data_IF_037380580898
#
_entry.id   IF_037380580898
#
_cell.length_a   1.000
_cell.length_b   1.000
_cell.length_c   1.000
_cell.angle_alpha   90.00
_cell.angle_beta   90.00
_cell.angle_gamma   90.00
#
_symmetry.space_group_name_H-M   'P 1'
#
loop_
_entity.id
_entity.type
_entity.pdbx_description
1 polymer ?
#
# COMPACT_ATOMS: atom_id res chain seq x y z
N UNK A 1 -16.21 -7.38 -15.59
CA UNK A 1 -15.44 -6.81 -14.93
C UNK A 1 -14.83 -5.56 -15.82
N UNK A 2 -14.41 -4.33 -15.28
CA UNK A 2 -14.15 -3.24 -15.96
C UNK A 2 -12.43 -3.25 -16.42
N UNK A 3 -12.39 -2.69 -17.84
CA UNK A 3 -11.02 -2.90 -18.18
C UNK A 3 -10.11 -3.96 -18.15
N UNK A 4 -10.69 -5.16 -17.56
CA UNK A 4 -10.28 -6.63 -17.49
C UNK A 4 -8.73 -6.59 -16.52
N UNK A 5 -8.62 -5.44 -15.37
CA UNK A 5 -8.12 -4.86 -14.42
C UNK A 5 -8.42 -5.04 -13.14
N UNK A 6 -7.36 -5.80 -12.69
CA UNK A 6 -7.61 -6.35 -10.63
C UNK A 6 -6.75 -4.76 -10.13
N UNK A 7 -6.78 -4.58 -8.83
CA UNK A 7 -8.02 -5.06 -8.15
C UNK A 7 -9.38 -4.65 -8.46
N UNK A 8 -10.67 -5.24 -8.51
CA UNK A 8 -12.22 -4.92 -8.70
C UNK A 8 -12.23 -4.49 -7.34
N UNK A 9 -13.40 -3.30 -7.02
CA UNK A 9 -14.39 -2.52 -5.87
C UNK A 9 -15.81 -2.71 -6.78
N UNK A 10 -16.87 -3.16 -6.04
CA UNK A 10 -17.96 -3.67 -6.90
C UNK A 10 -18.78 -2.98 -5.51
N UNK A 11 -19.65 -1.64 -5.92
CA UNK A 11 -20.62 -1.20 -4.78
C UNK A 11 -21.90 -0.93 -5.80
N UNK A 12 -23.24 -1.57 -5.15
CA UNK A 12 -24.45 -1.42 -5.60
C UNK A 12 -24.91 -1.91 -7.09
N UNK A 13 -23.64 -2.76 -7.29
CA UNK A 13 -23.57 -3.44 -8.48
C UNK A 13 -22.98 -2.99 -9.39
N UNK A 14 -22.25 -1.59 -9.51
CA UNK A 14 -21.31 -0.96 -10.04
C UNK A 14 -20.17 -1.32 -10.14
N UNK A 15 -19.07 -2.38 -10.70
CA UNK A 15 -17.48 -2.22 -10.62
C UNK A 15 -16.69 -0.85 -11.03
N UNK A 16 -15.68 -0.82 -10.37
CA UNK A 16 -14.84 -0.24 -10.25
C UNK A 16 -13.18 -0.39 -10.63
N UNK A 17 -12.26 -0.34 -11.28
CA UNK A 17 -11.08 -0.73 -11.28
C UNK A 17 -10.10 0.64 -10.99
N UNK A 18 -8.85 0.21 -10.99
CA UNK A 18 -7.29 1.01 -10.91
C UNK A 18 -7.75 1.31 -9.20
N UNK A 19 -6.31 0.33 -8.76
CA UNK A 19 -6.00 0.30 -7.28
C UNK A 19 -6.21 1.82 -6.37
N UNK A 20 -5.07 2.99 -7.09
CA UNK A 20 -5.23 4.49 -6.45
C UNK A 20 -6.56 4.78 -6.94
N UNK A 21 -7.39 4.87 -7.69
CA UNK A 21 -8.89 5.38 -7.80
C UNK A 21 -10.17 5.07 -6.44
N UNK A 22 -9.75 3.24 -6.51
CA UNK A 22 -10.26 2.82 -5.29
C UNK A 22 -10.21 3.40 -3.90
N UNK A 23 -8.26 3.28 -3.51
CA UNK A 23 -8.29 3.73 -2.33
C UNK A 23 -8.95 5.22 -1.97
N UNK A 24 -8.41 6.10 -2.87
CA UNK A 24 -8.89 7.28 -2.94
C UNK A 24 -9.94 7.74 -2.58
N UNK A 25 -11.22 7.01 -3.22
CA UNK A 25 -12.64 6.86 -3.11
C UNK A 25 -13.24 6.56 -1.86
N UNK A 26 -12.68 4.87 -1.07
CA UNK A 26 -13.25 4.66 0.05
C UNK A 26 -12.25 5.88 0.91
N UNK A 27 -11.04 6.19 0.68
CA UNK A 27 -10.54 7.30 1.87
C UNK A 27 -11.20 8.61 2.05
N UNK A 28 -11.81 9.20 1.11
CA UNK A 28 -12.87 10.05 0.93
C UNK A 28 -13.92 9.77 1.45
N UNK A 29 -14.51 8.88 0.97
CA UNK A 29 -16.44 8.16 2.21
C UNK A 29 -15.69 7.87 2.99
N UNK A 30 -15.18 7.91 3.53
CA UNK A 30 -14.76 7.21 5.42
C UNK A 30 -14.21 8.44 6.21
N UNK A 31 -13.87 9.79 5.31
CA UNK A 31 -13.45 10.68 5.75
C UNK A 31 -11.80 10.89 6.24
N UNK A 32 -11.11 9.78 5.46
CA UNK A 32 -9.92 9.66 6.09
C UNK A 32 -8.72 10.68 4.99
N UNK A 33 -9.48 11.22 4.15
CA UNK A 33 -8.69 12.42 3.46
C UNK A 33 -8.78 13.78 3.75
N UNK A 34 -7.80 14.49 2.79
CA UNK A 34 -7.67 15.72 3.52
C UNK A 34 -8.83 16.95 3.46
N UNK A 35 -9.26 17.39 4.35
CA UNK A 35 -10.28 18.32 4.30
C UNK A 35 -10.29 19.33 3.56
N UNK A 36 -9.15 19.86 3.40
CA UNK A 36 -8.54 21.32 2.52
C UNK A 36 -7.63 20.48 1.17
N UNK A 37 -7.67 21.53 0.56
CA UNK A 37 -6.56 21.26 -1.27
C UNK A 37 -5.06 21.15 -0.60
N UNK A 38 -5.05 21.73 0.44
CA UNK A 38 -3.60 21.18 0.62
C UNK A 38 -3.56 20.37 1.64
N UNK A 39 -4.14 20.04 2.23
CA UNK A 39 -3.95 18.05 2.82
C UNK A 39 -4.38 17.28 1.72
N UNK A 40 -5.52 17.72 1.12
CA UNK A 40 -5.44 16.40 -0.30
C UNK A 40 -4.35 16.52 -0.97
N UNK A 41 -3.40 17.58 -1.31
CA UNK A 41 -2.56 17.43 -2.14
C UNK A 41 -1.58 16.87 -1.16
N UNK A 42 -1.14 16.99 -0.02
CA UNK A 42 0.12 16.46 0.33
C UNK A 42 -0.36 14.87 0.75
N UNK A 43 -1.60 14.05 0.90
CA UNK A 43 -1.84 12.72 0.89
C UNK A 43 -1.40 12.48 -0.50
N UNK A 44 -1.63 13.30 -1.68
CA UNK A 44 -1.10 12.54 -2.85
C UNK A 44 -0.08 12.56 -3.36
N UNK A 45 0.65 13.58 -3.34
CA UNK A 45 2.19 13.71 -2.82
C UNK A 45 2.67 12.47 -2.68
N UNK A 46 2.70 11.99 -1.32
CA UNK A 46 3.28 10.48 -0.48
C UNK A 46 2.64 9.65 -1.05
N UNK A 47 1.22 9.65 -1.65
CA UNK A 47 0.77 8.41 -2.42
C UNK A 47 1.69 8.02 -3.62
N UNK A 48 1.84 9.04 -4.55
CA UNK A 48 2.28 8.95 -5.87
C UNK A 48 3.58 8.56 -5.55
N UNK A 49 4.72 9.07 -4.54
CA UNK A 49 5.79 8.81 -4.22
C UNK A 49 6.17 6.83 -3.99
N UNK A 50 5.11 6.88 -3.25
CA UNK A 50 4.81 5.38 -2.72
C UNK A 50 4.70 4.30 -4.21
N UNK A 51 4.15 4.91 -5.03
CA UNK A 51 4.03 4.17 -6.03
C UNK A 51 4.64 4.45 -7.20
N UNK A 52 5.34 5.45 -7.43
CA UNK A 52 7.07 5.62 -8.09
C UNK A 52 7.84 4.29 -7.91
N UNK A 53 8.16 4.37 -5.98
CA UNK A 53 8.79 3.47 -5.97
C UNK A 53 8.47 2.19 -6.46
N UNK A 54 7.10 1.59 -5.44
CA UNK A 54 7.01 0.22 -5.86
C UNK A 54 6.85 0.11 -7.81
N UNK A 55 6.43 0.72 -7.84
CA UNK A 55 7.59 -0.01 -9.90
C UNK A 55 8.26 0.47 -10.35
N UNK A 56 9.15 0.70 -9.28
CA UNK A 56 10.63 0.89 -9.73
C UNK A 56 11.49 -0.64 -9.20
N UNK A 57 10.80 -0.67 -7.82
CA UNK A 57 10.81 -1.97 -7.21
C UNK A 57 10.43 -3.20 -7.53
N UNK A 58 9.21 -3.00 -8.67
CA UNK A 58 8.78 -4.32 -9.56
C UNK A 58 9.54 -4.53 -10.57
N UNK A 59 10.16 -3.68 -11.08
CA UNK A 59 11.14 -3.41 -12.77
C UNK A 59 12.48 -4.43 -11.90
N UNK A 60 13.17 -4.15 -10.90
CA UNK A 60 13.88 -4.88 -10.82
C UNK A 60 14.02 -6.43 -10.21
N UNK A 61 12.61 -6.81 -9.40
CA UNK A 61 12.42 -7.83 -8.68
C UNK A 61 12.14 -8.55 -10.27
N UNK A 62 11.76 -8.01 -11.36
CA UNK A 62 11.04 -8.87 -12.40
C UNK A 62 12.63 -8.60 -13.90
N UNK A 63 13.46 -8.34 -13.05
CA UNK A 63 14.67 -7.82 -13.83
C UNK A 63 15.40 -9.74 -14.37
N UNK A 64 15.97 -10.34 -15.67
CA UNK A 64 16.41 -11.30 -15.82
C UNK A 64 17.06 -11.18 -16.34
N UNK A 65 18.15 -9.97 -16.69
CA UNK A 65 19.39 -10.02 -17.45
C UNK A 65 20.49 -9.91 -15.99
N UNK A 66 21.15 -11.69 -15.81
CA UNK A 66 22.01 -11.67 -14.72
C UNK A 66 23.06 -11.06 -14.86
N UNK A 67 23.36 -10.42 -15.93
CA UNK A 67 24.69 -9.43 -16.30
C UNK A 67 24.80 -7.99 -15.25
N UNK A 68 23.40 -7.63 -15.18
CA UNK A 68 23.28 -6.51 -14.50
C UNK A 68 23.75 -6.75 -12.96
N UNK A 69 24.63 -5.82 -12.38
CA UNK A 69 25.49 -5.99 -11.10
C UNK A 69 24.38 -5.55 -10.48
N UNK A 70 24.13 -6.25 -9.23
CA UNK A 70 23.79 -5.85 -7.93
C UNK A 70 23.76 -4.96 -7.46
N UNK A 71 22.95 -3.89 -7.26
CA UNK A 71 22.88 -2.21 -6.88
C UNK A 71 22.31 -2.11 -5.12
N UNK A 72 22.54 -0.99 -4.65
CA UNK A 72 21.90 -0.35 -3.44
C UNK A 72 20.73 -0.78 -3.31
N UNK A 73 20.11 -0.14 -4.90
CA UNK A 73 18.45 -0.24 -4.96
C UNK A 73 17.88 -1.69 -5.01
N UNK A 74 18.69 -3.25 -5.31
CA UNK A 74 18.26 -4.31 -5.26
C UNK A 74 18.26 -4.79 -3.98
N UNK A 75 19.04 -4.22 -3.66
CA UNK A 75 19.42 -4.60 -1.82
C UNK A 75 18.28 -3.99 -0.91
N UNK A 76 17.92 -2.37 -1.01
CA UNK A 76 16.92 -2.26 -0.78
C UNK A 76 15.53 -2.43 -1.27
N UNK A 77 15.15 -3.00 -2.19
CA UNK A 77 14.02 -3.93 -2.70
C UNK A 77 13.95 -5.09 -2.25
N UNK A 78 14.79 -5.55 -2.29
CA UNK A 78 14.68 -6.95 -1.37
C UNK A 78 14.93 -6.89 -0.10
N UNK A 79 14.87 -5.81 0.53
CA UNK A 79 15.20 -5.15 2.23
C UNK A 79 13.65 -4.94 2.25
N UNK A 80 13.07 -4.40 1.53
CA UNK A 80 11.51 -3.18 1.57
C UNK A 80 10.65 -4.82 1.57
N UNK A 81 10.85 -5.18 0.33
CA UNK A 81 9.91 -6.45 -0.17
C UNK A 81 10.08 -7.97 0.26
N UNK A 82 11.12 -8.22 0.82
CA UNK A 82 10.79 -9.37 1.82
C UNK A 82 10.80 -9.17 3.28
N UNK A 83 10.99 -7.87 3.85
CA UNK A 83 10.06 -7.63 5.27
C UNK A 83 8.80 -7.67 4.83
N UNK A 84 7.86 -7.51 3.72
CA UNK A 84 6.67 -7.30 3.61
C UNK A 84 6.07 -8.39 3.75
N UNK A 85 6.77 -9.54 3.40
CA UNK A 85 6.41 -11.04 2.93
C UNK A 85 6.71 -11.71 4.87
N UNK A 86 7.68 -11.34 5.53
CA UNK A 86 7.36 -11.82 6.67
C UNK A 86 7.18 -10.80 8.03
N UNK A 87 6.16 -10.17 7.81
CA UNK A 87 5.17 -9.40 8.99
C UNK A 87 4.88 -9.78 10.05
N UNK A 88 5.22 -10.90 10.65
CA UNK A 88 5.37 -11.24 11.81
C UNK A 88 6.55 -10.07 12.69
N UNK A 89 7.35 -9.88 12.04
CA UNK A 89 8.52 -9.52 12.72
C UNK A 89 9.44 -8.03 12.09
N UNK A 90 8.76 -7.13 11.55
CA UNK A 90 9.44 -6.28 11.30
C UNK A 90 9.40 -5.19 12.41
N UNK A 91 10.29 -5.45 13.07
CA UNK A 91 10.08 -4.00 14.63
C UNK A 91 10.41 -2.69 14.44
N UNK A 92 9.57 -1.68 14.11
CA UNK A 92 9.08 -0.57 14.10
C UNK A 92 9.95 0.61 15.07
N UNK A 93 10.59 -0.52 16.32
CA UNK A 93 11.35 0.20 17.36
C UNK A 93 12.20 1.61 16.66
N UNK A 94 12.92 1.12 15.79
CA UNK A 94 13.69 2.59 15.35
C UNK A 94 12.69 3.60 14.85
N UNK A 95 11.65 3.51 14.07
CA UNK A 95 10.80 4.21 13.39
C UNK A 95 9.32 4.74 14.47
N UNK A 96 9.37 5.69 15.66
CA UNK A 96 8.79 5.89 16.31
C UNK A 96 7.39 6.25 15.97
N UNK A 97 7.52 7.23 14.70
CA UNK A 97 6.38 7.96 13.71
C UNK A 97 5.56 7.21 13.23
N UNK A 98 6.22 6.41 12.40
CA UNK A 98 5.55 5.66 11.50
C UNK A 98 5.28 3.96 12.48
N UNK A 99 5.58 3.83 13.51
CA UNK A 99 4.79 2.63 14.82
C UNK A 99 3.57 3.60 14.95
N UNK A 100 3.93 4.69 15.13
CA UNK A 100 2.58 5.13 15.87
C UNK A 100 1.67 5.54 14.46
N UNK A 101 2.04 5.89 13.47
CA UNK A 101 0.76 5.39 12.71
C UNK A 101 0.20 3.50 12.28
N UNK A 102 0.91 3.32 12.31
CA UNK A 102 0.74 1.86 11.79
C UNK A 102 -0.54 1.43 13.26
N UNK A 103 -0.06 1.61 14.54
CA UNK A 103 -0.71 1.30 15.44
C UNK A 103 -2.31 2.45 15.84
N UNK A 104 -2.05 3.56 15.36
CA UNK A 104 -3.29 4.23 14.84
C UNK A 104 -3.98 3.74 13.81
N UNK A 105 -3.93 3.37 13.16
CA UNK A 105 -4.73 2.48 12.14
C UNK A 105 -5.18 1.35 12.84
N UNK A 106 -4.38 0.40 13.17
CA UNK A 106 -4.54 -0.49 13.59
C UNK A 106 -5.79 -0.77 14.14
N UNK A 107 -5.93 0.30 15.39
CA UNK A 107 -6.89 0.39 16.49
C UNK A 107 -7.79 1.30 15.83
N UNK A 108 -8.52 1.84 14.74
CA UNK A 108 -9.38 2.23 14.33
C UNK A 108 -10.36 1.34 14.42
N UNK A 109 -11.68 1.65 14.88
CA UNK A 109 -12.52 0.62 15.09
C UNK A 109 -13.25 -0.35 14.24
N UNK A 110 -13.40 0.14 13.03
CA UNK A 110 -13.48 -0.46 11.52
C UNK A 110 -12.67 -1.50 11.27
N UNK A 111 -11.42 -0.84 11.37
CA UNK A 111 -10.28 -1.73 10.95
C UNK A 111 -9.48 -3.22 11.95
N UNK A 112 -9.70 -2.79 13.29
CA UNK A 112 -9.71 -3.55 14.19
C UNK A 112 -10.69 -4.72 13.78
N UNK A 113 -12.36 -4.27 13.63
CA UNK A 113 -13.37 -5.05 13.73
C UNK A 113 -12.94 -6.02 12.52
N UNK A 114 -12.56 -5.07 11.04
CA UNK A 114 -12.79 -5.75 10.03
C UNK A 114 -10.66 -7.06 10.00
N UNK A 115 -9.66 -6.37 10.59
CA UNK A 115 -8.73 -7.52 10.98
C UNK A 115 -9.14 -8.61 11.67
N UNK A 116 -9.89 -8.79 12.29
CA UNK A 116 -10.12 -10.05 12.95
C UNK A 116 -11.21 -11.03 12.23
N UNK A 117 -11.95 -10.23 11.58
CA UNK A 117 -12.68 -11.23 10.60
C UNK A 117 -12.44 -11.46 9.13
N UNK A 118 -11.07 -10.87 8.82
CA UNK A 118 -11.06 -10.69 7.39
C UNK A 118 -10.74 -12.11 7.34
N UNK A 119 -10.51 -13.12 5.71
CA UNK A 119 -10.16 -14.27 5.44
C UNK A 119 -8.94 -14.02 5.65
N UNK A 120 -8.10 -15.51 5.94
CA UNK A 120 -7.09 -15.30 5.42
C UNK A 120 -6.50 -15.76 4.40
N UNK A 121 -5.26 -15.30 3.33
CA UNK A 121 -4.65 -15.85 2.10
C UNK A 121 -3.46 -16.27 2.18
N UNK A 122 -3.18 -17.37 1.84
CA UNK A 122 -2.43 -18.07 1.75
C UNK A 122 -1.51 -17.39 -0.25
N UNK A 123 0.18 -16.81 0.27
CA UNK A 123 0.58 -15.74 -0.66
C UNK A 123 1.77 -17.16 -1.32
#
# INVERSE_FOLDING_TARGET
MPLQALPVLEIDGKMMTQSQAIIRYLAREYGFYGAINMETFRIDEIQEAVVELHQELYKVRTEKDETKKMTLADVLVYNITFNMEYFPKLSLEKWPKTMAVCKKVENHPKIAAWLKERPVTDF
#
